data_IF_966370691088
#
_entry.id   IF_966370691088
#
_cell.length_a   1.000
_cell.length_b   1.000
_cell.length_c   1.000
_cell.angle_alpha   90.00
_cell.angle_beta   90.00
_cell.angle_gamma   90.00
#
_symmetry.space_group_name_H-M   'P 1'
#
loop_
_entity.id
_entity.type
_entity.pdbx_description
1 polymer ?
#
# COMPACT_ATOMS: atom_id res chain seq x y z
N UNK A 1 -17.46 -6.11 16.63
CA UNK A 1 -17.32 -5.05 16.83
C UNK A 1 -17.11 -3.82 16.48
N UNK A 2 -17.46 -3.19 14.95
CA UNK A 2 -17.41 -2.27 14.28
C UNK A 2 -17.24 -1.48 14.84
N UNK A 3 -16.81 -0.48 14.04
CA UNK A 3 -16.43 1.21 14.43
C UNK A 3 -15.93 1.87 15.65
N UNK A 4 -14.81 1.33 16.71
CA UNK A 4 -13.57 1.79 17.57
C UNK A 4 -13.26 2.68 16.63
N UNK A 5 -12.86 3.30 15.94
CA UNK A 5 -12.42 4.04 15.11
C UNK A 5 -10.81 3.40 14.86
N UNK A 6 -10.52 2.62 14.41
CA UNK A 6 -9.53 2.00 14.03
C UNK A 6 -8.87 2.32 12.92
N UNK A 7 -9.53 2.35 12.05
CA UNK A 7 -8.86 3.36 10.55
C UNK A 7 -8.71 4.59 10.65
N UNK A 8 -9.46 5.33 12.06
CA UNK A 8 -8.88 6.73 12.28
C UNK A 8 -7.56 6.50 13.05
N UNK A 9 -7.58 5.60 13.77
CA UNK A 9 -5.69 5.90 14.68
C UNK A 9 -5.01 5.54 14.06
N UNK A 10 -4.86 4.43 12.65
CA UNK A 10 -4.38 4.21 11.68
C UNK A 10 -3.76 5.46 10.74
N UNK A 11 -4.66 6.51 10.43
CA UNK A 11 -4.63 7.81 9.90
C UNK A 11 -4.07 8.59 10.69
N UNK A 12 -4.54 8.79 11.82
CA UNK A 12 -3.40 9.91 12.60
C UNK A 12 -2.05 9.22 13.16
N UNK A 13 -1.84 8.18 13.03
CA UNK A 13 -0.47 7.16 13.22
C UNK A 13 -0.09 7.97 12.07
N UNK A 14 -0.64 7.74 11.16
CA UNK A 14 0.47 8.31 9.71
C UNK A 14 0.97 9.45 9.93
N UNK A 15 0.27 10.47 9.97
CA UNK A 15 -0.28 11.49 9.69
C UNK A 15 0.90 12.22 11.00
N UNK A 16 0.82 11.76 12.09
CA UNK A 16 2.11 11.89 13.31
C UNK A 16 3.79 11.48 13.12
N UNK A 17 3.65 10.56 12.00
CA UNK A 17 5.00 9.97 11.62
C UNK A 17 5.17 10.05 10.53
N UNK A 18 5.38 11.11 9.82
CA UNK A 18 5.17 11.10 8.08
C UNK A 18 6.49 11.92 7.72
N UNK A 19 7.44 12.17 8.57
CA UNK A 19 8.55 12.24 8.86
C UNK A 19 9.50 11.15 8.85
N UNK A 20 9.84 9.98 9.62
CA UNK A 20 9.36 8.82 9.79
C UNK A 20 9.51 7.92 8.41
N UNK A 21 8.32 7.93 7.99
CA UNK A 21 8.58 7.00 6.56
C UNK A 21 8.47 7.60 5.05
N UNK A 22 9.46 7.10 4.33
CA UNK A 22 9.50 7.82 2.79
C UNK A 22 7.89 7.15 1.96
N UNK A 23 8.04 5.68 1.74
CA UNK A 23 6.83 5.34 1.49
C UNK A 23 5.65 5.10 2.42
N UNK A 24 4.23 5.11 2.21
CA UNK A 24 3.28 4.38 3.28
C UNK A 24 2.44 3.57 1.99
N UNK A 25 1.64 2.40 2.42
CA UNK A 25 0.89 2.20 1.11
C UNK A 25 -0.13 1.50 2.16
N UNK A 26 -1.44 1.72 1.24
CA UNK A 26 -2.47 1.38 2.00
C UNK A 26 -3.33 0.04 1.23
N UNK A 27 -3.31 -0.85 2.05
CA UNK A 27 -4.50 -2.22 1.13
C UNK A 27 -5.24 -2.86 1.76
N UNK A 28 -6.33 -2.76 1.01
CA UNK A 28 -7.53 -3.70 2.00
C UNK A 28 -7.21 -5.09 2.01
N UNK A 29 -6.89 -5.76 3.53
CA UNK A 29 -6.46 -7.19 3.78
C UNK A 29 -7.92 -8.56 3.97
N UNK A 30 -9.23 -7.60 3.95
CA UNK A 30 -10.24 -8.42 4.02
C UNK A 30 -10.88 -9.54 3.79
N UNK A 31 -9.57 -9.75 1.91
CA UNK A 31 -9.81 -11.33 1.54
C UNK A 31 -8.08 -11.45 0.87
N UNK A 32 -7.88 -12.61 0.44
CA UNK A 32 -7.12 -12.81 -0.74
C UNK A 32 -7.66 -12.24 -1.45
N UNK A 33 -8.25 -12.36 -2.18
CA UNK A 33 -8.90 -11.27 -3.51
C UNK A 33 -8.52 -10.32 -3.53
N UNK A 34 -8.73 -9.09 -1.97
CA UNK A 34 -8.53 -7.95 -2.11
C UNK A 34 -7.34 -7.50 -1.78
N UNK A 35 -6.35 -8.23 -0.96
CA UNK A 35 -5.31 -8.10 -1.42
C UNK A 35 -4.08 -8.26 -2.31
N UNK A 36 -4.36 -9.05 -3.61
CA UNK A 36 -3.97 -8.94 -4.87
C UNK A 36 -4.72 -8.25 -5.96
N UNK A 37 -6.07 -8.02 -5.55
CA UNK A 37 -6.08 -6.08 -5.98
C UNK A 37 -5.43 -5.30 -5.37
N UNK A 38 -5.58 -5.43 -4.32
CA UNK A 38 -4.63 -3.88 -3.94
C UNK A 38 -3.45 -3.76 -4.34
N UNK A 39 -2.37 -5.08 -4.14
CA UNK A 39 -1.55 -4.69 -5.16
C UNK A 39 -1.30 -4.91 -6.57
N UNK A 40 -2.08 -5.48 -7.69
CA UNK A 40 -2.06 -4.82 -8.64
C UNK A 40 -2.61 -3.70 -8.66
N UNK A 41 -2.94 -3.31 -7.66
CA UNK A 41 -3.59 -1.81 -8.17
C UNK A 41 -2.17 -0.30 -7.87
N UNK A 42 -1.74 -0.97 -6.95
CA UNK A 42 -0.15 -0.28 -6.94
C UNK A 42 0.83 0.20 -8.00
N UNK A 43 0.66 -1.31 -9.52
CA UNK A 43 1.06 -1.34 -10.42
C UNK A 43 0.80 0.07 -11.03
N UNK A 44 -0.53 0.45 -11.10
CA UNK A 44 -1.00 1.88 -11.64
C UNK A 44 -0.30 3.22 -11.21
N UNK A 45 -0.07 3.22 -9.72
CA UNK A 45 0.66 4.60 -9.18
C UNK A 45 1.36 4.98 -9.89
N UNK A 46 1.69 6.75 -9.91
CA UNK A 46 2.09 7.44 -11.01
C UNK A 46 3.78 7.21 -10.24
N UNK A 47 4.06 6.60 -8.99
CA UNK A 47 5.58 6.53 -8.68
C UNK A 47 5.60 4.88 -8.94
N UNK A 48 4.96 4.12 -9.71
CA UNK A 48 5.18 2.86 -9.83
C UNK A 48 5.50 2.70 -11.35
N UNK A 49 5.19 3.55 -12.02
CA UNK A 49 5.11 3.67 -13.79
C UNK A 49 6.71 4.04 -14.31
N UNK A 50 7.51 4.44 -13.41
CA UNK A 50 9.12 4.53 -13.69
C UNK A 50 9.41 3.32 -13.71
N UNK A 51 9.21 1.98 -12.70
CA UNK A 51 9.34 0.87 -12.63
C UNK A 51 9.23 -0.13 -13.76
N UNK A 52 8.73 -0.10 -15.04
CA UNK A 52 8.23 -0.64 -15.61
C UNK A 52 7.30 -2.13 -14.81
N UNK A 53 6.34 -1.99 -14.58
CA UNK A 53 5.69 -3.24 -13.36
C UNK A 53 5.46 -3.93 -14.53
N UNK A 54 4.49 -5.01 -14.59
CA UNK A 54 4.01 -6.09 -15.23
C UNK A 54 2.44 -6.34 -14.87
N UNK A 55 1.88 -5.12 -13.86
CA UNK A 55 0.64 -5.43 -13.30
C UNK A 55 0.42 -6.81 -12.14
N UNK A 56 1.71 -7.80 -12.11
CA UNK A 56 1.01 -8.37 -11.34
C UNK A 56 1.35 -8.28 -10.22
N UNK A 57 0.75 -8.89 -8.76
CA UNK A 57 0.79 -8.50 -7.24
C UNK A 57 2.52 -8.62 -6.96
N UNK A 58 3.85 -9.89 -7.49
CA UNK A 58 4.85 -10.39 -7.23
C UNK A 58 5.69 -9.23 -7.67
N UNK A 59 5.37 -8.22 -9.04
CA UNK A 59 6.18 -7.00 -9.44
C UNK A 59 6.08 -6.05 -8.22
N UNK A 60 4.60 -6.08 -7.94
CA UNK A 60 4.00 -4.98 -6.88
C UNK A 60 5.14 -4.88 -5.37
N UNK A 61 5.04 -6.40 -5.33
CA UNK A 61 6.25 -6.28 -4.33
C UNK A 61 7.57 -6.23 -4.20
N UNK A 62 8.14 -6.66 -5.53
CA UNK A 62 9.23 -6.59 -5.57
C UNK A 62 9.75 -4.84 -5.99
N UNK A 63 8.85 -4.51 -6.62
CA UNK A 63 8.56 -2.72 -6.67
C UNK A 63 9.00 -2.32 -5.16
N UNK A 64 8.07 -2.52 -4.08
CA UNK A 64 8.01 -2.03 -2.42
C UNK A 64 9.35 -2.60 -2.05
N UNK A 65 10.10 -3.55 -2.26
CA UNK A 65 11.38 -4.05 -1.91
C UNK A 65 12.54 -3.14 -2.24
N UNK A 66 12.39 -2.55 -3.13
CA UNK A 66 12.98 -2.09 -3.83
C UNK A 66 13.03 -0.50 -3.80
N UNK A 67 12.27 0.02 -3.12
CA UNK A 67 12.35 1.33 -2.51
C UNK A 67 12.89 1.62 -1.01
N UNK A 68 13.85 2.92 -0.79
CA UNK A 68 14.91 2.73 -0.31
C UNK A 68 14.15 4.22 1.11
#
# INVERSE_FOLDING_TARGET
>A
LGGIGKTQIVLKFIEETADCFSHVFWIDASSAGTITQGLKGLCSLPAAQTYALDGSPESALFWIGSLR
#
